data_IF_637680605556
#
_entry.id   IF_637680605556
#
_cell.length_a   1.000
_cell.length_b   1.000
_cell.length_c   1.000
_cell.angle_alpha   90.00
_cell.angle_beta   90.00
_cell.angle_gamma   90.00
#
_symmetry.space_group_name_H-M   'P 1'
#
loop_
_entity.id
_entity.type
_entity.pdbx_description
1 polymer ?
#
# COMPACT_ATOMS: atom_id res chain seq x y z
N UNK A 1 -32.91 -9.84 -46.56
CA UNK A 1 -34.17 -10.89 -46.37
C UNK A 1 -34.67 -10.14 -44.86
N UNK A 2 -36.40 -9.37 -45.28
CA UNK A 2 -37.20 -9.21 -44.21
C UNK A 2 -38.12 -10.50 -43.93
N UNK A 3 -38.16 -11.12 -42.72
CA UNK A 3 -39.43 -12.35 -42.72
C UNK A 3 -40.55 -11.31 -42.96
N UNK A 4 -41.17 -11.61 -44.10
CA UNK A 4 -42.50 -11.45 -44.20
C UNK A 4 -43.49 -12.61 -44.08
N UNK A 5 -44.84 -11.91 -43.19
CA UNK A 5 -46.03 -13.20 -43.21
C UNK A 5 -46.95 -12.16 -44.60
N UNK A 6 -46.66 -12.67 -45.70
CA UNK A 6 -47.48 -12.10 -46.72
C UNK A 6 -48.95 -12.75 -46.67
N UNK A 7 -49.80 -12.23 -46.70
CA UNK A 7 -51.72 -13.04 -46.36
C UNK A 7 -52.42 -12.16 -47.17
N UNK A 8 -51.95 -12.17 -48.61
CA UNK A 8 -52.66 -11.35 -49.72
C UNK A 8 -53.16 -12.60 -50.28
N UNK A 9 -54.19 -12.47 -50.95
CA UNK A 9 -54.32 -13.72 -51.86
C UNK A 9 -54.34 -13.61 -53.36
N UNK A 10 -53.72 -14.58 -53.44
CA UNK A 10 -52.42 -14.76 -54.67
C UNK A 10 -53.84 -15.55 -55.75
N UNK A 11 -53.92 -15.24 -57.19
CA UNK A 11 -54.13 -16.24 -58.01
C UNK A 11 -53.18 -16.66 -58.42
N UNK A 12 -53.50 -18.28 -59.12
CA UNK A 12 -52.17 -19.16 -59.45
C UNK A 12 -51.53 -18.90 -60.71
N UNK A 13 -50.14 -19.24 -60.58
CA UNK A 13 -49.25 -18.58 -61.45
C UNK A 13 -50.19 -19.18 -63.21
N UNK A 14 -49.93 -18.10 -64.28
CA UNK A 14 -50.48 -18.18 -65.48
C UNK A 14 -50.37 -19.20 -66.28
N UNK A 15 -50.75 -20.46 -66.82
CA UNK A 15 -50.21 -21.09 -67.95
C UNK A 15 -50.11 -20.60 -69.12
N UNK A 16 -49.09 -20.51 -69.55
CA UNK A 16 -48.92 -20.15 -70.73
C UNK A 16 -49.13 -20.70 -71.91
N UNK A 17 -49.60 -21.92 -71.74
CA UNK A 17 -50.43 -23.03 -72.92
C UNK A 17 -51.99 -22.66 -72.59
N UNK A 18 -52.52 -21.87 -72.00
CA UNK A 18 -53.89 -21.16 -71.94
C UNK A 18 -54.03 -20.32 -73.55
N UNK A 19 -55.18 -21.07 -73.80
CA UNK A 19 -56.30 -20.10 -74.33
C UNK A 19 -56.57 -19.10 -74.41
N UNK A 20 -56.62 -18.41 -73.26
CA UNK A 20 -57.67 -17.46 -72.42
C UNK A 20 -56.65 -16.19 -72.03
N UNK A 21 -56.44 -15.13 -72.41
CA UNK A 21 -55.42 -14.49 -72.15
C UNK A 21 -55.49 -14.08 -70.86
N UNK A 22 -54.44 -13.61 -69.89
CA UNK A 22 -53.56 -13.13 -68.97
C UNK A 22 -54.59 -12.68 -68.16
N UNK A 23 -55.20 -11.44 -68.62
CA UNK A 23 -55.67 -10.32 -68.15
C UNK A 23 -57.45 -11.02 -67.90
N UNK A 24 -57.97 -11.46 -69.09
CA UNK A 24 -59.26 -12.40 -68.40
C UNK A 24 -59.72 -12.35 -66.92
N UNK A 25 -61.27 -12.30 -66.82
CA UNK A 25 -61.44 -12.93 -65.87
C UNK A 25 -61.36 -14.39 -65.28
N UNK A 26 -61.18 -15.10 -66.56
CA UNK A 26 -61.41 -16.67 -66.17
C UNK A 26 -60.87 -17.18 -66.18
N UNK A 27 -59.17 -16.75 -66.74
CA UNK A 27 -57.83 -17.12 -66.15
C UNK A 27 -57.52 -16.59 -64.34
N UNK A 28 -58.42 -15.99 -63.57
CA UNK A 28 -58.41 -15.93 -62.29
C UNK A 28 -58.52 -17.11 -61.57
N UNK A 29 -57.88 -18.11 -61.24
CA UNK A 29 -58.26 -19.33 -60.22
C UNK A 29 -57.99 -18.93 -59.19
N UNK A 30 -58.71 -19.39 -58.25
CA UNK A 30 -57.73 -19.51 -56.56
C UNK A 30 -57.84 -20.70 -55.61
N UNK A 31 -58.72 -21.88 -56.95
CA UNK A 31 -58.84 -22.69 -56.39
C UNK A 31 -57.45 -24.00 -55.97
N UNK A 32 -56.15 -23.57 -56.46
CA UNK A 32 -54.98 -24.70 -56.61
C UNK A 32 -54.96 -24.19 -54.85
N UNK A 33 -53.91 -25.27 -54.66
CA UNK A 33 -53.39 -25.74 -52.72
C UNK A 33 -52.08 -24.70 -53.44
N UNK A 34 -51.64 -24.30 -52.68
CA UNK A 34 -50.65 -23.92 -52.29
C UNK A 34 -50.50 -22.50 -53.24
N UNK A 35 -51.50 -21.48 -53.93
CA UNK A 35 -51.90 -20.40 -54.22
C UNK A 35 -52.48 -19.38 -53.20
N UNK A 36 -53.59 -19.89 -52.87
CA UNK A 36 -54.58 -19.25 -52.11
C UNK A 36 -54.05 -19.66 -50.73
N UNK A 37 -53.88 -18.58 -49.49
CA UNK A 37 -54.12 -18.53 -48.16
C UNK A 37 -55.45 -19.45 -47.61
N UNK A 38 -55.22 -20.70 -47.28
CA UNK A 38 -56.10 -21.31 -46.54
C UNK A 38 -57.09 -20.71 -45.76
N UNK A 39 -56.66 -19.47 -44.67
CA UNK A 39 -57.12 -18.69 -43.93
C UNK A 39 -56.73 -17.58 -43.86
N UNK A 40 -57.33 -16.68 -44.79
CA UNK A 40 -57.35 -15.37 -45.21
C UNK A 40 -57.65 -14.42 -43.92
N UNK A 41 -57.01 -13.72 -43.40
CA UNK A 41 -57.28 -12.92 -41.55
C UNK A 41 -58.44 -11.69 -42.37
N UNK A 42 -59.60 -12.05 -41.33
CA UNK A 42 -60.94 -11.17 -41.61
C UNK A 42 -60.78 -10.45 -40.66
N UNK A 43 -61.39 -9.31 -40.88
CA UNK A 43 -61.75 -7.78 -39.92
C UNK A 43 -62.15 -8.83 -38.29
N UNK A 44 -61.69 -8.01 -37.45
CA UNK A 44 -62.07 -8.84 -35.89
C UNK A 44 -61.22 -10.00 -35.48
N UNK A 45 -60.64 -10.86 -36.33
CA UNK A 45 -59.41 -12.01 -35.96
C UNK A 45 -58.04 -11.90 -35.46
N UNK A 46 -58.04 -12.39 -34.30
CA UNK A 46 -56.86 -12.51 -34.06
C UNK A 46 -55.52 -14.18 -34.83
N UNK A 47 -54.43 -12.82 -35.43
CA UNK A 47 -53.51 -13.75 -35.65
C UNK A 47 -52.21 -13.95 -34.82
N UNK A 48 -52.27 -15.40 -34.26
CA UNK A 48 -51.56 -16.02 -33.21
C UNK A 48 -50.18 -16.37 -34.02
N UNK A 49 -48.80 -15.53 -33.83
CA UNK A 49 -47.68 -16.23 -34.51
C UNK A 49 -46.75 -16.63 -33.41
N UNK A 50 -46.24 -17.69 -33.44
CA UNK A 50 -44.82 -17.91 -32.70
C UNK A 50 -43.64 -17.65 -33.59
N UNK A 51 -42.81 -17.31 -33.24
CA UNK A 51 -41.58 -17.02 -33.86
C UNK A 51 -40.71 -17.14 -32.81
N UNK A 52 -39.06 -17.60 -33.11
CA UNK A 52 -37.90 -17.91 -32.66
C UNK A 52 -36.68 -16.64 -33.48
N UNK A 53 -36.01 -15.97 -32.56
CA UNK A 53 -35.30 -14.70 -33.01
C UNK A 53 -34.21 -15.46 -32.38
N UNK A 54 -33.12 -14.13 -33.36
CA UNK A 54 -31.31 -14.50 -32.52
C UNK A 54 -31.65 -13.16 -31.36
N UNK A 55 -31.11 -13.41 -30.40
CA UNK A 55 -31.05 -12.61 -29.68
C UNK A 55 -29.27 -12.33 -29.39
N UNK A 56 -29.33 -11.04 -29.22
CA UNK A 56 -27.57 -10.14 -28.36
C UNK A 56 -27.27 -10.96 -27.52
N UNK A 57 -25.71 -10.87 -27.52
CA UNK A 57 -24.63 -11.78 -26.30
C UNK A 57 -23.67 -10.48 -26.16
N UNK A 58 -22.99 -10.57 -24.57
CA UNK A 58 -21.87 -10.40 -24.75
C UNK A 58 -20.80 -11.37 -24.38
N UNK A 59 -19.83 -11.10 -24.50
CA UNK A 59 -18.64 -12.27 -24.52
C UNK A 59 -17.33 -11.90 -23.76
N UNK A 60 -17.00 -12.90 -23.50
CA UNK A 60 -15.31 -12.10 -22.83
C UNK A 60 -14.26 -13.24 -22.71
N UNK A 61 -13.11 -12.48 -23.12
CA UNK A 61 -11.69 -13.22 -23.43
C UNK A 61 -11.02 -13.29 -22.27
N UNK A 62 -10.24 -14.13 -21.64
CA UNK A 62 -9.46 -14.05 -20.44
C UNK A 62 -8.28 -15.20 -20.91
N UNK A 63 -6.96 -14.10 -20.46
CA UNK A 63 -5.76 -14.96 -20.43
C UNK A 63 -5.87 -15.70 -19.07
N UNK A 64 -4.89 -16.97 -19.36
CA UNK A 64 -4.99 -17.54 -18.39
C UNK A 64 -3.77 -17.39 -17.76
N UNK A 65 -2.79 -17.55 -16.63
CA UNK A 65 -1.50 -18.08 -16.19
C UNK A 65 -0.98 -19.00 -16.73
N UNK A 66 -1.87 -20.13 -17.67
CA UNK A 66 -0.73 -20.91 -18.38
C UNK A 66 -0.29 -20.05 -19.90
N UNK A 67 -1.16 -19.12 -19.72
CA UNK A 67 -0.87 -18.26 -21.31
C UNK A 67 -2.03 -18.94 -22.63
N UNK A 68 -2.72 -19.72 -22.16
CA UNK A 68 -4.03 -19.68 -22.68
C UNK A 68 -5.47 -18.52 -22.89
N UNK A 69 -5.65 -18.59 -23.94
CA UNK A 69 -6.95 -17.66 -23.91
C UNK A 69 -8.18 -19.04 -23.36
N UNK A 70 -8.82 -17.93 -22.77
CA UNK A 70 -10.65 -18.91 -22.25
C UNK A 70 -11.54 -17.53 -22.75
N UNK A 71 -12.29 -18.03 -23.75
CA UNK A 71 -13.41 -17.61 -24.02
C UNK A 71 -14.61 -18.22 -23.11
N UNK A 72 -14.98 -17.33 -22.80
CA UNK A 72 -16.38 -17.28 -21.92
C UNK A 72 -17.57 -16.69 -23.01
N UNK A 73 -18.78 -17.58 -23.21
CA UNK A 73 -19.81 -17.07 -23.70
C UNK A 73 -20.76 -16.63 -22.85
N UNK A 74 -20.85 -15.57 -23.30
CA UNK A 74 -22.42 -14.86 -22.23
C UNK A 74 -23.57 -15.83 -22.83
N UNK A 75 -24.85 -15.50 -21.57
CA UNK A 75 -26.04 -15.79 -21.90
C UNK A 75 -26.29 -15.15 -23.25
N UNK A 76 -27.31 -15.49 -24.29
CA UNK A 76 -28.34 -14.65 -25.23
C UNK A 76 -29.76 -14.02 -24.39
N UNK A 77 -29.76 -12.48 -24.58
CA UNK A 77 -30.60 -12.13 -23.34
C UNK A 77 -31.03 -10.86 -24.36
N UNK A 78 -32.01 -9.99 -24.81
CA UNK A 78 -32.40 -9.20 -25.28
C UNK A 78 -31.80 -7.59 -24.80
N UNK A 79 -31.31 -8.24 -22.94
CA UNK A 79 -30.21 -6.80 -22.16
C UNK A 79 -29.53 -8.00 -21.93
N UNK A 80 -28.64 -8.47 -22.68
CA UNK A 80 -27.50 -8.91 -22.35
C UNK A 80 -26.21 -8.43 -21.64
N UNK A 81 -26.09 -9.45 -20.58
CA UNK A 81 -25.45 -9.07 -19.46
C UNK A 81 -23.54 -9.70 -19.29
N UNK A 82 -23.18 -9.41 -19.16
CA UNK A 82 -21.50 -9.24 -18.90
C UNK A 82 -21.20 -10.72 -18.10
N UNK A 83 -20.32 -12.20 -19.01
CA UNK A 83 -20.24 -12.62 -18.35
C UNK A 83 -19.62 -12.51 -16.95
N UNK A 84 -19.46 -13.33 -15.59
CA UNK A 84 -18.44 -13.13 -14.22
C UNK A 84 -17.08 -13.60 -14.70
N UNK A 85 -16.02 -12.79 -14.08
CA UNK A 85 -14.68 -12.97 -14.40
C UNK A 85 -14.55 -14.06 -13.82
N UNK A 86 -13.60 -14.64 -14.34
CA UNK A 86 -12.57 -15.77 -13.53
C UNK A 86 -11.83 -15.69 -12.68
N UNK A 87 -11.50 -15.84 -11.71
CA UNK A 87 -10.15 -15.47 -10.59
C UNK A 87 -8.98 -15.45 -10.61
N UNK A 88 -8.66 -16.39 -11.31
CA UNK A 88 -7.49 -16.55 -11.85
C UNK A 88 -7.04 -16.07 -13.12
N UNK A 89 -7.24 -15.20 -13.79
CA UNK A 89 -6.97 -14.95 -15.84
C UNK A 89 -7.15 -13.45 -15.74
N UNK A 90 -6.66 -12.73 -16.54
CA UNK A 90 -6.69 -11.76 -16.97
C UNK A 90 -7.12 -11.36 -18.11
N UNK A 91 -8.60 -10.89 -17.81
CA UNK A 91 -9.74 -10.09 -18.61
C UNK A 91 -8.86 -9.27 -20.36
N UNK A 92 -9.10 -10.00 -21.30
CA UNK A 92 -8.51 -9.33 -22.68
C UNK A 92 -9.17 -8.15 -23.30
N UNK A 93 -10.56 -8.53 -23.59
CA UNK A 93 -11.18 -8.23 -24.19
C UNK A 93 -12.72 -8.53 -23.68
N UNK A 94 -13.62 -7.31 -24.34
CA UNK A 94 -14.99 -7.84 -23.87
C UNK A 94 -15.60 -7.68 -25.52
N UNK A 95 -16.14 -8.88 -25.86
CA UNK A 95 -16.96 -8.93 -27.15
C UNK A 95 -18.88 -8.74 -27.18
N UNK A 96 -19.57 -7.77 -27.76
CA UNK A 96 -20.81 -7.32 -27.90
C UNK A 96 -20.77 -8.27 -29.06
N UNK A 97 -21.77 -9.31 -29.37
CA UNK A 97 -22.60 -9.52 -30.33
C UNK A 97 -23.94 -9.29 -30.74
N UNK A 98 -24.33 -8.25 -31.59
CA UNK A 98 -25.62 -8.41 -31.96
C UNK A 98 -26.75 -9.46 -32.23
N UNK A 99 -28.01 -9.08 -32.13
CA UNK A 99 -29.01 -10.02 -32.36
C UNK A 99 -28.45 -10.25 -34.53
N UNK A 100 -28.70 -11.55 -34.19
CA UNK A 100 -28.49 -11.99 -35.85
C UNK A 100 -26.80 -11.21 -36.36
N UNK A 101 -25.81 -12.26 -36.07
CA UNK A 101 -24.98 -11.71 -36.97
C UNK A 101 -24.99 -12.04 -38.68
N UNK A 102 -25.08 -10.89 -39.54
CA UNK A 102 -24.49 -11.20 -40.76
C UNK A 102 -23.55 -10.68 -41.03
N UNK A 103 -22.77 -10.29 -40.67
CA UNK A 103 -21.49 -9.73 -41.47
C UNK A 103 -20.51 -9.19 -39.97
N UNK A 104 -19.34 -9.98 -40.27
CA UNK A 104 -18.49 -9.79 -39.22
C UNK A 104 -17.93 -8.80 -38.49
N UNK A 105 -18.05 -7.45 -39.31
CA UNK A 105 -18.00 -6.30 -38.95
C UNK A 105 -18.65 -5.50 -38.02
N UNK A 106 -19.92 -6.19 -37.89
CA UNK A 106 -21.23 -6.24 -36.80
C UNK A 106 -20.84 -6.20 -35.21
N UNK A 107 -19.72 -7.24 -35.26
CA UNK A 107 -18.98 -7.69 -33.90
C UNK A 107 -18.14 -6.45 -33.16
N UNK A 108 -18.74 -6.04 -31.75
CA UNK A 108 -17.94 -4.96 -31.30
C UNK A 108 -16.68 -5.62 -30.65
N UNK A 109 -15.69 -5.65 -30.70
CA UNK A 109 -14.29 -5.71 -29.71
C UNK A 109 -13.67 -5.02 -28.89
N UNK A 110 -14.13 -4.44 -27.85
CA UNK A 110 -13.47 -3.84 -26.51
C UNK A 110 -12.10 -4.25 -25.56
N UNK A 111 -10.74 -3.96 -26.29
CA UNK A 111 -9.97 -4.63 -25.10
C UNK A 111 -9.94 -3.84 -23.54
N UNK A 112 -10.06 -4.42 -22.77
CA UNK A 112 -9.52 -4.25 -21.51
C UNK A 112 -8.00 -3.44 -21.29
N UNK A 113 -8.16 -2.35 -21.00
CA UNK A 113 -6.80 -1.32 -20.87
C UNK A 113 -6.29 -2.30 -19.64
N UNK A 114 -5.36 -2.73 -19.52
CA UNK A 114 -4.41 -2.70 -18.16
C UNK A 114 -3.14 -1.52 -18.56
N UNK A 115 -3.11 -0.70 -17.48
CA UNK A 115 -1.90 0.03 -17.17
C UNK A 115 -0.80 -0.70 -16.54
N UNK A 116 0.39 -0.88 -16.88
CA UNK A 116 1.50 -1.50 -16.73
C UNK A 116 2.17 -0.33 -16.47
N UNK A 117 2.76 -0.10 -15.28
CA UNK A 117 3.49 0.89 -14.56
C UNK A 117 5.31 -0.09 -14.02
N UNK A 118 6.17 0.75 -14.97
CA UNK A 118 7.36 0.24 -14.16
C UNK A 118 7.53 0.62 -13.06
N UNK A 119 8.79 0.12 -12.37
CA UNK A 119 9.43 0.52 -10.84
C UNK A 119 9.62 2.21 -11.03
N UNK A 120 10.38 2.31 -12.41
CA UNK A 120 10.59 3.97 -12.70
C UNK A 120 9.54 4.95 -12.24
N UNK A 121 8.32 4.51 -13.08
CA UNK A 121 7.23 5.42 -13.29
C UNK A 121 6.57 5.16 -11.84
N UNK A 122 6.51 4.24 -10.75
CA UNK A 122 5.96 4.10 -9.66
C UNK A 122 6.62 4.56 -8.65
N UNK A 123 8.18 4.92 -8.77
CA UNK A 123 8.86 6.04 -7.94
C UNK A 123 8.90 7.67 -8.29
N UNK A 124 8.68 7.77 -9.91
CA UNK A 124 8.07 9.00 -10.27
C UNK A 124 6.70 9.49 -9.34
N UNK A 125 5.50 8.56 -9.80
CA UNK A 125 4.34 8.83 -8.67
C UNK A 125 4.55 8.89 -7.22
N UNK A 126 5.18 8.28 -6.70
CA UNK A 126 5.51 8.63 -4.94
C UNK A 126 6.24 9.68 -4.79
N UNK A 127 7.87 10.22 -5.61
CA UNK A 127 7.71 11.45 -5.56
C UNK A 127 6.81 12.43 -5.79
N UNK A 128 5.67 12.65 -6.69
CA UNK A 128 5.03 13.68 -6.79
C UNK A 128 3.76 13.90 -5.83
N UNK A 129 3.24 12.65 -5.71
CA UNK A 129 2.27 12.29 -4.32
C UNK A 129 3.16 13.38 -3.19
N UNK A 130 4.27 12.72 -2.90
CA UNK A 130 5.04 13.17 -1.68
C UNK A 130 5.25 14.83 -1.59
N UNK A 131 5.26 15.95 -2.90
CA UNK A 131 5.20 16.91 -3.41
C UNK A 131 3.94 17.67 -3.01
N UNK A 132 2.98 16.77 -3.62
CA UNK A 132 1.65 16.97 -3.57
C UNK A 132 1.10 17.10 -2.35
N UNK A 133 1.46 16.15 -1.50
CA UNK A 133 1.02 16.50 0.38
C UNK A 133 1.90 17.60 0.68
N UNK A 134 3.03 17.44 0.74
CA UNK A 134 3.91 18.74 0.80
C UNK A 134 3.33 20.00 1.07
N UNK A 135 2.88 20.29 -0.15
CA UNK A 135 2.34 21.53 -0.58
C UNK A 135 0.77 22.00 -0.12
N UNK A 136 0.19 20.88 -0.26
CA UNK A 136 -1.41 20.73 0.41
C UNK A 136 -0.90 20.86 1.85
N UNK A 137 -0.68 20.27 2.57
CA UNK A 137 -0.36 20.66 4.00
C UNK A 137 -0.19 22.20 4.47
N UNK A 138 0.76 22.85 3.38
CA UNK A 138 1.33 24.28 3.78
C UNK A 138 -0.43 25.57 3.50
N UNK A 139 -0.68 24.62 2.53
CA UNK A 139 -1.47 25.55 1.67
C UNK A 139 -3.05 25.75 2.53
N UNK A 140 -3.23 24.19 3.87
CA UNK A 140 -4.35 23.87 4.74
C UNK A 140 -4.15 25.05 5.54
N UNK A 141 -3.02 24.94 6.25
CA UNK A 141 -2.32 25.64 7.13
C UNK A 141 -2.59 27.29 7.49
N UNK A 142 -2.06 27.54 6.27
CA UNK A 142 -1.96 29.05 5.82
C UNK A 142 -3.64 29.37 5.38
N UNK A 143 -4.14 28.74 4.78
CA UNK A 143 -5.77 28.99 4.81
C UNK A 143 -6.71 29.15 6.02
N UNK A 144 -6.07 28.13 6.72
CA UNK A 144 -6.67 28.09 8.40
C UNK A 144 -6.09 29.39 9.58
N UNK A 145 -5.09 29.95 9.27
CA UNK A 145 -4.49 31.43 9.73
C UNK A 145 -5.11 32.86 8.81
N UNK A 146 -4.91 32.28 7.51
CA UNK A 146 -5.96 33.27 6.84
C UNK A 146 -7.24 33.73 7.54
N UNK A 147 -8.02 32.47 7.72
CA UNK A 147 -9.22 32.74 8.31
C UNK A 147 -9.46 32.78 9.66
N UNK A 148 -8.63 32.89 10.42
CA UNK A 148 -8.24 32.91 11.90
C UNK A 148 -8.78 34.53 12.25
N UNK A 149 -9.89 35.15 13.03
CA UNK A 149 -10.18 36.21 13.46
C UNK A 149 -9.31 36.70 14.22
N UNK A 150 -9.08 37.56 14.84
CA UNK A 150 -7.96 37.78 16.05
C UNK A 150 -8.95 39.77 16.12
N UNK A 151 -9.35 39.15 17.44
CA UNK A 151 -10.80 40.26 17.71
C UNK A 151 -9.59 41.32 18.95
N UNK A 152 -9.98 42.80 18.56
CA UNK A 152 -9.32 43.32 19.62
C UNK A 152 -10.27 44.01 21.12
N UNK A 153 -10.13 44.50 22.21
CA UNK A 153 -10.90 44.38 23.56
C UNK A 153 -12.55 44.51 22.73
N UNK A 154 -12.58 45.40 21.74
CA UNK A 154 -13.84 45.45 21.45
C UNK A 154 -14.77 44.50 20.58
N UNK A 155 -13.91 43.36 20.31
CA UNK A 155 -14.94 42.48 19.41
C UNK A 155 -14.40 42.55 17.78
N UNK A 156 -14.02 44.05 17.97
CA UNK A 156 -13.82 43.88 15.74
C UNK A 156 -12.68 43.01 15.30
N UNK A 157 -12.60 42.64 14.38
CA UNK A 157 -11.38 42.01 13.11
C UNK A 157 -10.19 43.08 13.58
N UNK A 158 -8.91 42.84 14.10
CA UNK A 158 -8.01 43.65 13.48
C UNK A 158 -7.42 43.38 12.05
N UNK A 159 -6.80 44.54 11.88
CA UNK A 159 -6.22 44.49 10.22
C UNK A 159 -4.86 43.65 10.57
N UNK A 160 -5.11 42.67 9.37
CA UNK A 160 -3.33 41.63 9.60
C UNK A 160 -2.61 42.20 7.96
N UNK A 161 -1.63 42.64 8.10
CA UNK A 161 -0.34 42.92 7.56
C UNK A 161 -0.18 41.77 6.86
N UNK A 162 0.21 40.69 7.14
CA UNK A 162 0.90 39.42 6.54
C UNK A 162 0.70 37.65 8.24
N UNK A 163 0.89 37.14 7.40
CA UNK A 163 1.33 35.77 8.54
C UNK A 163 2.47 35.04 8.26
N UNK A 164 2.90 34.64 9.15
CA UNK A 164 3.97 33.20 8.62
C UNK A 164 3.80 32.01 9.33
N UNK A 165 3.60 30.82 9.11
CA UNK A 165 3.40 29.55 9.20
C UNK A 165 4.18 28.75 9.32
N UNK A 166 4.45 28.14 10.21
CA UNK A 166 5.31 27.02 10.31
C UNK A 166 5.01 25.47 10.96
N UNK A 167 5.07 24.62 10.84
CA UNK A 167 4.66 23.38 11.30
C UNK A 167 5.15 22.45 12.09
N UNK A 168 6.60 23.45 12.76
CA UNK A 168 7.76 22.62 13.58
C UNK A 168 8.13 21.29 13.29
N UNK A 169 7.93 21.00 12.07
CA UNK A 169 8.44 19.74 11.65
C UNK A 169 10.06 19.83 11.42
N UNK A 170 10.55 21.06 11.29
CA UNK A 170 12.11 21.03 11.18
C UNK A 170 12.51 22.31 11.05
N UNK A 171 13.65 22.82 11.70
CA UNK A 171 13.99 24.14 12.20
C UNK A 171 14.19 25.10 11.25
N UNK A 172 13.68 25.37 9.88
CA UNK A 172 14.58 25.60 9.01
C UNK A 172 14.26 26.87 8.78
N UNK A 173 12.87 27.57 9.77
CA UNK A 173 12.75 28.81 9.56
C UNK A 173 13.33 29.93 10.95
N UNK A 174 13.76 28.69 11.64
CA UNK A 174 14.02 28.94 13.15
C UNK A 174 15.56 29.15 12.78
N UNK A 175 16.04 30.68 13.86
CA UNK A 175 17.14 31.01 14.27
C UNK A 175 18.39 30.14 15.14
N UNK A 176 18.60 29.29 14.40
CA UNK A 176 19.08 28.24 15.77
C UNK A 176 20.20 28.92 16.18
N UNK A 177 21.16 29.22 15.51
CA UNK A 177 22.59 29.72 16.22
C UNK A 177 22.28 31.38 16.55
N UNK A 178 21.13 31.74 17.03
CA UNK A 178 21.24 32.96 17.92
C UNK A 178 21.42 32.43 19.56
N UNK A 179 22.01 33.53 20.28
CA UNK A 179 22.45 33.08 21.69
C UNK A 179 20.49 32.52 22.65
N UNK A 180 19.75 33.73 22.45
CA UNK A 180 18.56 33.32 22.83
C UNK A 180 17.84 32.37 22.75
N UNK A 181 17.81 31.79 21.26
CA UNK A 181 17.58 30.61 21.00
C UNK A 181 17.21 29.03 22.23
N UNK A 182 16.28 29.16 22.27
CA UNK A 182 16.29 28.03 23.39
C UNK A 182 14.95 27.19 23.51
N UNK A 183 14.40 27.07 22.13
CA UNK A 183 13.38 26.43 22.00
C UNK A 183 13.37 24.69 21.34
N UNK A 184 12.50 24.10 21.33
CA UNK A 184 13.20 22.45 20.87
C UNK A 184 11.57 22.29 20.41
N UNK A 185 11.58 21.55 18.99
CA UNK A 185 10.38 21.00 18.42
C UNK A 185 10.56 19.56 18.51
N UNK A 186 8.97 19.04 18.83
CA UNK A 186 8.70 17.58 18.24
C UNK A 186 8.26 17.71 17.17
N UNK A 187 9.06 17.15 16.26
CA UNK A 187 8.64 16.67 14.81
C UNK A 187 8.34 16.13 14.31
N UNK A 188 7.85 14.92 15.37
CA UNK A 188 6.56 13.93 14.92
C UNK A 188 4.69 14.74 15.41
N UNK A 189 5.31 15.48 16.62
CA UNK A 189 4.07 15.40 16.66
C UNK A 189 3.39 17.06 15.85
N UNK A 190 4.90 18.16 15.85
CA UNK A 190 4.83 19.01 15.13
C UNK A 190 4.15 20.18 16.02
N UNK A 191 4.64 20.07 17.53
CA UNK A 191 4.69 21.27 18.09
C UNK A 191 5.75 21.96 18.89
N UNK A 192 5.92 23.10 19.14
CA UNK A 192 6.84 24.22 19.58
C UNK A 192 6.94 23.65 21.47
N UNK A 193 8.52 23.67 21.94
CA UNK A 193 8.21 23.71 23.56
C UNK A 193 9.36 24.10 24.16
N UNK A 194 9.33 24.46 24.86
CA UNK A 194 10.77 25.07 25.80
C UNK A 194 11.83 24.00 25.72
N UNK A 195 13.23 24.98 25.52
CA UNK A 195 14.49 23.97 25.35
C UNK A 195 15.00 22.65 26.48
N UNK A 196 14.62 21.83 26.58
CA UNK A 196 14.97 20.84 27.26
C UNK A 196 16.64 20.93 27.70
N UNK A 197 17.11 20.55 28.96
CA UNK A 197 18.54 20.11 29.48
C UNK A 197 18.48 18.68 29.54
N UNK A 198 19.13 17.99 28.74
CA UNK A 198 19.70 16.22 28.64
C UNK A 198 20.78 16.45 29.20
N UNK A 199 21.13 15.48 30.46
CA UNK A 199 22.34 15.49 30.99
C UNK A 199 22.10 13.63 30.61
N UNK A 200 23.73 13.10 30.37
CA UNK A 200 23.79 11.89 30.44
C UNK A 200 24.86 11.54 31.88
N UNK A 201 24.08 10.45 32.69
CA UNK A 201 24.61 10.22 33.90
C UNK A 201 25.15 8.64 33.39
N UNK A 202 26.24 8.15 33.96
CA UNK A 202 27.25 7.43 33.92
C UNK A 202 26.84 6.47 35.09
N UNK A 203 25.91 5.56 35.11
CA UNK A 203 26.10 4.29 35.94
C UNK A 203 26.89 3.51 36.45
N UNK A 204 27.64 3.54 37.89
CA UNK A 204 28.64 2.56 38.34
C UNK A 204 28.00 1.20 38.92
N UNK A 205 28.19 0.30 39.17
CA UNK A 205 27.52 -0.35 40.70
C UNK A 205 28.64 -0.28 41.91
N UNK A 206 27.46 0.49 42.86
CA UNK A 206 27.62 0.79 44.38
C UNK A 206 28.54 -0.19 45.07
N UNK A 207 29.12 0.26 45.12
CA UNK A 207 30.85 0.07 46.38
C UNK A 207 30.95 0.76 47.34
N UNK A 208 30.47 0.38 48.28
CA UNK A 208 31.03 1.22 49.65
C UNK A 208 32.13 2.11 49.72
N UNK A 209 33.70 1.50 49.48
CA UNK A 209 34.97 2.19 49.39
C UNK A 209 35.11 2.86 48.02
N UNK A 210 34.47 2.50 46.90
CA UNK A 210 34.74 2.94 45.86
C UNK A 210 33.55 4.52 46.06
N UNK A 211 32.69 4.72 45.98
CA UNK A 211 31.77 5.66 46.26
C UNK A 211 31.96 6.42 48.01
N UNK A 212 32.17 5.70 48.73
CA UNK A 212 32.65 6.17 49.75
C UNK A 212 31.13 6.76 50.97
N UNK A 213 30.06 5.18 50.86
CA UNK A 213 28.68 5.09 51.81
C UNK A 213 29.24 4.21 52.89
N UNK A 214 29.59 4.98 53.43
CA UNK A 214 29.74 4.73 55.32
C UNK A 214 31.18 4.51 55.47
N UNK A 215 32.08 4.90 54.67
CA UNK A 215 33.60 4.94 54.72
C UNK A 215 34.19 5.95 54.14
N UNK A 216 35.71 6.35 54.17
CA UNK A 216 35.89 7.20 53.14
C UNK A 216 36.24 6.82 52.15
N UNK A 217 36.05 7.40 51.03
CA UNK A 217 36.11 7.34 49.50
C UNK A 217 37.27 6.36 48.53
N UNK A 218 37.45 5.49 48.01
CA UNK A 218 38.99 5.52 47.45
C UNK A 218 39.02 5.63 45.86
N UNK A 219 39.08 6.75 45.10
CA UNK A 219 38.47 6.97 43.94
C UNK A 219 39.68 5.97 43.17
N UNK A 220 40.84 5.31 43.41
CA UNK A 220 42.01 5.00 43.12
C UNK A 220 41.46 3.70 42.89
N UNK A 221 40.74 2.40 43.44
CA UNK A 221 40.36 1.41 43.18
C UNK A 221 39.53 0.64 42.04
N UNK A 222 40.21 -0.42 41.63
CA UNK A 222 39.65 -1.13 39.95
C UNK A 222 38.14 -1.56 40.49
N UNK A 223 37.81 -0.74 39.66
CA UNK A 223 36.02 -1.21 39.32
C UNK A 223 35.94 -2.73 39.32
N UNK A 224 36.87 -3.10 38.50
CA UNK A 224 36.15 -4.56 38.39
C UNK A 224 36.50 -5.71 39.36
N UNK A 225 37.21 -5.52 40.63
CA UNK A 225 37.79 -5.85 41.45
C UNK A 225 36.70 -5.64 43.15
N UNK A 226 36.04 -5.15 43.11
CA UNK A 226 35.67 -4.87 44.70
C UNK A 226 35.00 -5.82 44.99
N UNK A 227 35.08 -6.41 46.16
CA UNK A 227 34.23 -7.52 46.92
C UNK A 227 33.12 -6.46 47.80
N UNK A 228 33.28 -5.10 47.69
CA UNK A 228 32.36 -4.36 48.75
C UNK A 228 31.05 -4.06 48.17
N UNK A 229 30.51 -5.14 47.33
CA UNK A 229 29.28 -3.86 46.60
C UNK A 229 28.41 -3.75 47.63
N UNK A 230 27.58 -2.64 47.91
CA UNK A 230 26.28 -2.19 48.41
C UNK A 230 25.17 -3.34 48.30
N UNK A 231 24.80 -4.13 49.10
CA UNK A 231 23.49 -5.40 48.80
C UNK A 231 23.52 -6.52 49.84
N UNK A 232 22.46 -7.03 50.04
CA UNK A 232 22.55 -8.46 50.82
C UNK A 232 22.73 -9.55 50.06
N UNK A 233 22.76 -10.11 50.76
CA UNK A 233 23.32 -11.75 49.76
C UNK A 233 23.98 -12.00 48.18
N UNK A 234 24.66 -10.55 47.67
CA UNK A 234 25.42 -10.67 46.61
C UNK A 234 26.23 -10.37 46.83
N UNK A 235 26.99 -10.94 45.35
CA UNK A 235 28.37 -11.24 45.23
C UNK A 235 29.14 -10.82 43.80
N UNK A 236 30.03 -9.97 43.37
CA UNK A 236 30.36 -9.99 42.06
C UNK A 236 31.26 -10.63 42.04
N UNK A 237 31.26 -11.52 41.04
CA UNK A 237 32.56 -12.02 40.39
C UNK A 237 32.60 -11.56 38.85
N UNK A 238 33.63 -10.64 38.42
CA UNK A 238 34.01 -10.27 37.30
C UNK A 238 32.96 -8.89 37.36
N UNK A 239 32.33 -9.59 35.68
CA UNK A 239 31.38 -8.49 35.33
C UNK A 239 29.69 -8.63 35.64
N UNK A 240 29.42 -10.03 36.42
CA UNK A 240 27.92 -10.72 36.95
C UNK A 240 27.80 -9.82 38.44
N UNK A 241 26.92 -9.73 39.07
CA UNK A 241 26.55 -9.48 39.45
C UNK A 241 25.66 -11.01 40.35
N UNK A 242 25.88 -12.03 41.21
CA UNK A 242 25.05 -13.55 41.73
C UNK A 242 24.69 -13.20 43.04
N UNK A 243 23.95 -13.91 43.12
CA UNK A 243 23.56 -14.59 44.79
C UNK A 243 24.93 -14.99 44.93
N UNK A 244 25.38 -14.59 46.73
CA UNK A 244 26.30 -15.25 47.67
C UNK A 244 26.80 -16.95 47.10
N UNK A 245 27.48 -17.26 46.59
CA UNK A 245 27.86 -18.71 46.64
C UNK A 245 28.77 -18.94 47.23
N UNK A 246 29.47 -19.97 47.81
CA UNK A 246 30.34 -20.87 48.28
C UNK A 246 31.18 -21.62 46.91
N UNK A 247 32.07 -21.67 46.75
CA UNK A 247 32.66 -22.62 45.41
C UNK A 247 33.19 -23.67 46.21
N UNK A 248 33.22 -24.99 45.77
CA UNK A 248 33.17 -26.13 46.29
C UNK A 248 34.42 -26.98 45.42
N UNK A 249 35.51 -27.42 45.92
CA UNK A 249 36.65 -28.19 45.17
C UNK A 249 35.89 -29.20 44.82
N UNK A 250 35.36 -29.56 43.17
CA UNK A 250 35.27 -30.66 42.65
C UNK A 250 36.17 -31.87 42.14
N UNK A 251 37.38 -32.00 42.48
CA UNK A 251 37.87 -32.61 41.83
C UNK A 251 40.02 -31.80 42.46
N UNK A 252 40.93 -32.97 43.01
CA UNK A 252 41.96 -32.02 44.08
C UNK A 252 42.79 -33.40 43.80
N UNK A 253 44.33 -33.16 43.43
CA UNK A 253 45.17 -33.97 43.08
C UNK A 253 46.46 -33.81 43.98
N UNK A 254 46.30 -34.90 45.95
CA UNK A 254 46.76 -33.75 46.50
C UNK A 254 48.34 -34.50 46.55
N UNK A 255 48.54 -35.64 45.40
CA UNK A 255 50.15 -36.38 45.23
C UNK A 255 50.99 -35.78 44.05
N UNK A 256 50.51 -34.56 43.47
CA UNK A 256 50.75 -34.72 41.79
C UNK A 256 52.52 -33.67 42.98
N UNK A 257 53.51 -34.47 42.56
CA UNK A 257 54.82 -34.09 42.66
C UNK A 257 55.38 -32.98 41.35
N UNK A 258 54.77 -33.02 40.52
CA UNK A 258 55.39 -31.72 39.34
C UNK A 258 54.25 -31.63 38.80
N UNK A 259 54.26 -30.03 39.08
CA UNK A 259 52.89 -29.59 37.93
C UNK A 259 53.18 -30.24 35.60
N UNK A 260 52.46 -30.38 35.78
CA UNK A 260 52.16 -30.83 34.16
C UNK A 260 51.36 -29.73 33.26
N UNK A 261 51.83 -29.50 32.27
CA UNK A 261 51.19 -28.82 30.94
C UNK A 261 50.05 -29.99 30.53
N UNK A 262 48.74 -29.51 30.66
CA UNK A 262 47.83 -30.28 30.06
C UNK A 262 47.69 -30.51 28.70
N UNK A 263 48.71 -29.55 28.09
CA UNK A 263 48.57 -30.18 26.56
C UNK A 263 49.99 -29.61 25.88
N UNK A 264 51.05 -30.57 25.93
CA UNK A 264 52.47 -30.43 25.69
C UNK A 264 53.23 -29.95 24.50
N UNK A 265 52.25 -29.66 23.65
CA UNK A 265 52.26 -29.54 22.17
C UNK A 265 51.94 -27.85 22.10
N UNK A 266 51.53 -27.42 22.75
CA UNK A 266 50.75 -25.63 22.64
C UNK A 266 51.83 -24.92 22.38
N UNK A 267 51.96 -24.08 20.97
CA UNK A 267 52.89 -23.53 20.59
C UNK A 267 51.95 -21.81 21.54
N UNK A 268 52.64 -21.44 22.68
CA UNK A 268 52.20 -20.35 23.20
C UNK A 268 52.52 -19.13 22.25
N UNK A 269 51.14 -18.45 21.54
CA UNK A 269 51.28 -17.30 20.90
C UNK A 269 50.61 -16.20 21.93
N UNK A 270 51.62 -15.15 21.98
CA UNK A 270 51.13 -13.87 22.48
C UNK A 270 50.55 -13.23 21.87
N UNK A 271 49.19 -13.04 22.06
CA UNK A 271 48.24 -12.31 21.75
C UNK A 271 47.68 -11.10 22.45
N UNK A 272 47.83 -9.87 22.61
CA UNK A 272 47.78 -8.91 23.08
C UNK A 272 46.31 -8.26 22.63
N UNK A 273 45.27 -8.48 23.79
CA UNK A 273 43.85 -7.83 23.73
C UNK A 273 43.93 -7.18 24.31
N UNK A 274 43.09 -5.93 23.88
CA UNK A 274 43.52 -4.63 24.80
C UNK A 274 41.45 -4.42 25.19
N UNK A 275 41.38 -4.53 26.32
CA UNK A 275 39.82 -4.26 26.56
C UNK A 275 39.69 -2.48 27.09
N UNK A 276 39.22 -1.82 26.86
CA UNK A 276 39.06 -0.31 27.10
C UNK A 276 37.66 0.06 27.79
N UNK A 277 38.05 0.45 28.83
CA UNK A 277 36.40 0.60 29.72
C UNK A 277 36.38 2.15 29.98
N UNK A 278 35.02 2.71 29.58
CA UNK A 278 33.52 2.35 29.48
C UNK A 278 33.58 1.47 27.67
N UNK A 279 33.19 0.61 27.49
CA UNK A 279 33.33 -0.05 26.00
C UNK A 279 32.06 1.10 25.19
N UNK A 280 31.09 2.03 25.37
CA UNK A 280 31.11 3.11 25.17
C UNK A 280 30.98 4.19 25.08
N UNK A 281 31.35 5.39 24.25
CA UNK A 281 31.01 6.56 24.79
C UNK A 281 29.29 7.14 24.98
N UNK A 282 29.28 8.16 25.77
CA UNK A 282 28.40 8.32 26.22
C UNK A 282 28.15 10.24 24.87
N UNK A 283 27.50 10.04 23.86
CA UNK A 283 27.40 11.18 22.82
C UNK A 283 26.79 12.14 23.09
N UNK A 284 26.26 12.48 24.49
CA UNK A 284 25.65 13.91 24.51
C UNK A 284 26.21 15.44 24.60
N UNK A 285 26.29 16.25 23.61
CA UNK A 285 27.08 17.14 23.78
C UNK A 285 26.58 18.52 24.94
N UNK A 286 27.09 18.32 26.17
CA UNK A 286 26.66 19.52 26.73
C UNK A 286 27.38 21.07 27.16
N UNK A 287 27.98 20.95 26.53
CA UNK A 287 28.71 22.55 26.28
C UNK A 287 29.13 22.72 24.75
N UNK A 288 27.64 23.77 24.40
CA UNK A 288 27.44 24.44 22.75
C UNK A 288 28.53 25.33 23.08
N UNK A 289 29.75 25.44 22.29
CA UNK A 289 30.42 26.23 22.46
C UNK A 289 30.29 28.08 21.62
N UNK A 290 29.88 28.91 21.61
CA UNK A 290 29.38 30.11 21.09
C UNK A 290 30.28 30.34 20.15
N UNK A 291 29.52 30.67 18.78
CA UNK A 291 29.83 30.86 17.64
C UNK A 291 30.97 32.21 17.93
N UNK A 292 31.97 32.40 17.27
CA UNK A 292 33.03 32.97 17.02
C UNK A 292 32.83 33.77 15.92
N UNK A 293 32.16 34.94 16.53
CA UNK A 293 31.90 36.60 15.49
C UNK A 293 33.13 37.14 15.76
N UNK A 294 33.87 36.83 14.63
CA UNK A 294 35.29 37.67 14.03
C UNK A 294 34.52 39.14 13.20
N UNK A 295 34.83 40.10 13.81
CA UNK A 295 34.49 41.95 13.69
C UNK A 295 35.00 41.71 12.05
#
# INVERSE_FOLDING_TARGET
>A
MSDLIDIRPRVSAYNTSSTVSPFDFASRSFASQGDSIPDPLVPDENLIVTYDYYQPRKDRIFLDKTGDFVYIQGVPSDNPKEPQTIGDAIEVAKIELPAYLRDISQVKMIRTKHKRFTMADIGRLEKRLESVEYYTRLSLLETDTANLNITDANGLNRFKSGFFVDNFKKHASHQIDHVDFSASTDAKRGYLRPGHYTTCLDLIVGSRSFIGIGTTANPTLDINHLDDIDGDNIKKTGRLLTLDYTETEMLKQIYASRVENVNPFLIVYYSGDMTISPDSDIWMDTKRVDASITV
#
